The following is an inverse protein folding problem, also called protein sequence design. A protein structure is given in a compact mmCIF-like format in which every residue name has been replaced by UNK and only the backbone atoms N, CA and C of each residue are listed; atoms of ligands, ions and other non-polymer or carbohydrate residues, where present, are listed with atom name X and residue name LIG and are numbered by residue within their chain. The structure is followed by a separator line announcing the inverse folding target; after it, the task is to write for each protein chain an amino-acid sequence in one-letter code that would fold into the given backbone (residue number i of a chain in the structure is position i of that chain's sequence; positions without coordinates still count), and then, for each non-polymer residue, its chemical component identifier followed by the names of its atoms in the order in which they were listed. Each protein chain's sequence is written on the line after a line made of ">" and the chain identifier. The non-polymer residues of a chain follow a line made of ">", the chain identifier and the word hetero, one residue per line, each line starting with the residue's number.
data_IF_865966809815
#
_entry.id   IF_865966809815
#
_cell.length_a   1.000
_cell.length_b   1.000
_cell.length_c   1.000
_cell.angle_alpha   90.00
_cell.angle_beta   90.00
_cell.angle_gamma   90.00
#
_symmetry.space_group_name_H-M   'P 1'
#
loop_
_entity.id
_entity.type
_entity.pdbx_description
1 polymer ?
#
# COMPACT_ATOMS: atom_id res chain seq x y z
N UNK A 1 -0.22 -39.21 -26.84
CA UNK A 1 -1.20 -38.28 -26.05
C UNK A 1 -0.74 -37.38 -24.70
N UNK A 2 -0.70 -36.53 -24.72
CA UNK A 2 -0.72 -35.28 -23.64
C UNK A 2 -1.26 -35.44 -22.44
N UNK A 3 -0.30 -35.54 -21.34
CA UNK A 3 -0.39 -34.41 -20.39
C UNK A 3 0.06 -34.20 -19.05
N UNK A 4 0.72 -33.40 -18.72
CA UNK A 4 1.67 -33.28 -17.31
C UNK A 4 0.55 -33.23 -15.98
N UNK A 5 0.63 -33.64 -14.91
CA UNK A 5 0.49 -33.46 -13.60
C UNK A 5 1.39 -32.90 -12.92
N UNK A 6 1.73 -31.84 -12.98
CA UNK A 6 3.17 -31.29 -12.26
C UNK A 6 2.43 -30.54 -10.94
N UNK A 7 2.77 -31.27 -9.36
CA UNK A 7 2.50 -30.79 -7.99
C UNK A 7 2.14 -29.42 -8.32
N UNK A 8 0.77 -28.82 -8.34
CA UNK A 8 0.35 -27.56 -7.73
C UNK A 8 1.57 -27.09 -6.22
N UNK A 9 2.49 -26.13 -6.47
CA UNK A 9 3.09 -26.09 -5.18
C UNK A 9 2.55 -24.30 -5.51
N UNK A 10 1.50 -23.89 -4.83
CA UNK A 10 1.72 -22.80 -4.45
C UNK A 10 2.83 -22.40 -3.46
N UNK A 11 4.12 -22.00 -4.11
CA UNK A 11 4.94 -21.56 -3.84
C UNK A 11 4.49 -20.06 -3.32
N UNK A 12 4.26 -20.29 -2.13
CA UNK A 12 3.89 -18.52 -1.66
C UNK A 12 5.28 -17.72 -1.65
N UNK A 13 5.40 -17.85 -2.95
CA UNK A 13 6.82 -16.51 -3.30
C UNK A 13 5.85 -15.63 -2.56
N UNK A 14 6.58 -14.73 -1.44
CA UNK A 14 6.21 -13.55 -1.18
C UNK A 14 6.67 -12.55 -2.12
N UNK A 15 5.49 -12.92 -3.29
CA UNK A 15 5.38 -12.11 -4.22
C UNK A 15 5.90 -10.65 -3.81
N UNK A 16 6.78 -9.61 -4.36
CA UNK A 16 6.91 -8.29 -3.61
C UNK A 16 5.22 -7.71 -3.99
N UNK A 17 4.51 -7.20 -3.15
CA UNK A 17 3.06 -6.42 -3.22
C UNK A 17 2.77 -5.55 -4.75
N UNK A 18 1.81 -6.07 -5.39
CA UNK A 18 1.71 -5.75 -6.72
C UNK A 18 0.44 -4.50 -6.15
N UNK A 19 0.26 -3.98 -7.14
CA UNK A 19 -0.45 -2.79 -7.45
C UNK A 19 -2.10 -2.94 -7.19
N UNK A 20 -2.58 -4.17 -7.66
CA UNK A 20 -3.74 -4.12 -7.16
C UNK A 20 -4.27 -4.76 -5.63
N UNK A 21 -3.19 -5.36 -5.01
CA UNK A 21 -3.12 -5.73 -4.00
C UNK A 21 -2.52 -4.36 -2.74
N UNK A 22 -2.00 -3.71 -3.49
CA UNK A 22 -2.36 -2.41 -2.63
C UNK A 22 -3.09 -1.71 -2.02
N UNK A 23 -3.81 -2.19 -3.50
CA UNK A 23 -4.86 -1.32 -3.45
C UNK A 23 -6.22 -1.66 -2.27
N UNK A 24 -6.35 -2.87 -2.78
CA UNK A 24 -7.24 -3.89 -1.81
C UNK A 24 -7.19 -3.50 -0.42
N UNK A 25 -5.68 -3.30 0.07
CA UNK A 25 -5.39 -3.08 1.39
C UNK A 25 -5.64 -1.45 2.19
N UNK A 26 -5.53 -0.98 1.09
CA UNK A 26 -5.52 0.74 1.07
C UNK A 26 -7.44 0.84 1.71
N UNK A 27 -7.96 0.29 0.55
CA UNK A 27 -9.41 0.10 0.91
C UNK A 27 -10.73 -0.51 2.26
N UNK A 28 -9.87 -1.33 2.31
CA UNK A 28 -10.20 -2.35 3.37
C UNK A 28 -10.18 -1.15 4.83
N UNK A 29 -8.66 -0.66 4.91
CA UNK A 29 -8.20 0.26 5.72
C UNK A 29 -9.13 1.57 5.50
N UNK A 30 -9.58 2.13 4.50
CA UNK A 30 -10.00 3.73 4.79
C UNK A 30 -11.12 3.24 4.99
N UNK A 31 -12.32 2.16 4.45
CA UNK A 31 -13.02 1.90 4.82
C UNK A 31 -13.43 1.23 5.75
N UNK A 32 -12.62 0.80 6.84
CA UNK A 32 -12.78 0.41 8.43
C UNK A 32 -12.13 1.82 8.87
N UNK A 33 -11.58 2.59 8.72
CA UNK A 33 -11.31 3.87 9.20
C UNK A 33 -13.11 4.90 9.43
N UNK A 34 -13.30 4.85 8.13
CA UNK A 34 -14.59 6.10 7.77
C UNK A 34 -15.76 5.30 8.42
N UNK A 35 -16.32 4.00 9.14
CA UNK A 35 -17.00 3.79 9.60
C UNK A 35 -18.18 3.15 8.05
N UNK A 36 -17.00 2.06 7.04
CA UNK A 36 -17.74 1.88 6.38
C UNK A 36 -18.38 2.83 4.86
N UNK A 37 -17.55 3.93 4.55
CA UNK A 37 -18.00 4.16 3.59
C UNK A 37 -16.74 4.35 2.59
N UNK A 38 -17.59 3.75 1.33
CA UNK A 38 -16.36 4.12 0.14
C UNK A 38 -15.77 5.55 0.09
N UNK A 39 -14.39 5.20 0.26
CA UNK A 39 -13.38 6.51 -0.19
C UNK A 39 -12.48 5.75 -1.36
N UNK A 40 -12.53 7.19 -2.17
CA UNK A 40 -12.22 7.63 -3.54
C UNK A 40 -10.05 7.11 -2.93
N UNK A 41 -9.76 6.34 -3.68
CA UNK A 41 -8.18 6.44 -3.55
C UNK A 41 -7.59 6.08 -4.79
N UNK A 42 -6.12 7.25 -4.46
CA UNK A 42 -5.38 6.69 -5.76
C UNK A 42 -4.07 6.37 -5.23
N UNK A 43 -3.92 5.34 -5.81
CA UNK A 43 -2.31 4.27 -5.54
C UNK A 43 -1.06 4.59 -6.86
N UNK A 44 -0.20 5.10 -6.08
CA UNK A 44 0.89 5.67 -6.95
C UNK A 44 2.36 4.54 -6.09
N UNK A 45 2.85 4.01 -7.07
CA UNK A 45 3.94 2.85 -6.87
C UNK A 45 5.02 4.08 -7.23
N UNK A 46 5.94 3.45 -5.74
CA UNK A 46 7.81 4.20 -5.79
C UNK A 46 8.24 2.98 -5.26
N UNK A 47 9.63 3.38 -5.45
CA UNK A 47 10.65 2.25 -5.17
C UNK A 47 10.64 1.10 -3.99
N UNK A 48 10.12 1.49 -2.99
CA UNK A 48 10.23 0.78 -1.75
C UNK A 48 8.48 0.25 -1.69
N UNK A 49 7.64 0.91 -2.16
CA UNK A 49 6.35 0.35 -2.02
C UNK A 49 5.32 1.68 -3.15
N UNK A 50 4.06 1.41 -2.10
CA UNK A 50 2.93 1.64 -2.85
C UNK A 50 2.34 2.71 -2.06
N UNK A 51 1.89 4.68 -2.60
CA UNK A 51 1.28 5.16 -1.84
C UNK A 51 0.09 5.29 -2.13
N UNK A 52 -0.82 5.41 -1.22
CA UNK A 52 -2.32 5.58 -1.23
C UNK A 52 -2.95 6.75 -0.39
N UNK A 53 -3.21 7.47 -1.72
CA UNK A 53 -3.90 8.69 -1.08
C UNK A 53 -5.24 8.65 -1.58
N UNK A 54 -6.43 10.04 -0.31
CA UNK A 54 -7.49 9.56 -1.00
C UNK A 54 -7.92 11.32 -1.63
N UNK A 55 -8.72 10.80 -2.77
CA UNK A 55 -8.97 11.91 -3.60
C UNK A 55 -9.85 12.78 -2.85
N UNK A 56 -10.50 12.33 -1.88
CA UNK A 56 -11.29 13.82 -0.92
C UNK A 56 -10.95 13.55 0.26
N UNK A 57 -10.17 14.52 1.29
CA UNK A 57 -9.60 14.39 2.44
C UNK A 57 -11.03 14.10 3.04
N UNK A 58 -11.13 13.19 3.94
CA UNK A 58 -12.39 13.11 4.80
C UNK A 58 -12.53 13.69 6.33
N UNK A 59 -13.67 14.49 5.77
CA UNK A 59 -13.44 15.66 7.37
C UNK A 59 -13.01 15.10 8.60
N UNK A 60 -12.93 13.80 8.64
CA UNK A 60 -12.28 13.19 10.15
C UNK A 60 -11.20 12.59 10.01
N UNK A 61 -10.61 12.50 8.82
CA UNK A 61 -9.08 11.68 9.08
C UNK A 61 -8.21 13.31 8.89
N UNK A 62 -7.16 13.43 9.21
CA UNK A 62 -6.33 14.42 9.23
C UNK A 62 -5.78 14.18 7.90
N UNK A 63 -4.81 15.48 6.53
CA UNK A 63 -4.22 14.77 5.59
C UNK A 63 -3.32 14.14 5.72
N UNK A 64 -3.55 12.78 5.73
CA UNK A 64 -2.60 12.09 5.55
C UNK A 64 -3.00 10.48 4.56
N UNK A 65 -1.42 10.44 4.27
CA UNK A 65 -1.42 9.24 3.26
C UNK A 65 -1.19 7.73 3.68
N UNK A 66 -1.67 6.56 3.16
CA UNK A 66 -0.80 4.87 3.55
C UNK A 66 0.32 5.20 2.75
N UNK A 67 1.10 4.55 3.67
CA UNK A 67 2.73 3.90 2.72
C UNK A 67 2.32 2.12 3.12
N UNK A 68 2.43 1.90 1.51
CA UNK A 68 1.96 0.18 1.84
C UNK A 68 3.36 0.11 1.50
N UNK A 69 4.20 -0.87 2.70
CA UNK A 69 5.50 -1.51 2.42
C UNK A 69 5.70 -2.57 1.21
N UNK A 70 6.36 -2.29 0.37
CA UNK A 70 6.13 -3.47 -0.96
C UNK A 70 6.84 -5.14 -0.43
N UNK A 71 7.34 -4.93 0.62
CA UNK A 71 8.49 -6.19 1.00
C UNK A 71 7.38 -7.00 2.24
N UNK A 72 6.58 -5.91 3.27
CA UNK A 72 6.42 -6.69 4.14
C UNK A 72 4.89 -6.39 4.25
N UNK A 73 4.68 -5.54 3.46
CA UNK A 73 2.92 -5.37 3.69
C UNK A 73 2.20 -4.84 4.21
N UNK A 74 3.53 -4.00 5.27
CA UNK A 74 3.30 -3.12 6.31
C UNK A 74 2.27 -1.90 5.76
N UNK A 75 1.27 -1.30 6.72
CA UNK A 75 0.68 -0.10 6.41
C UNK A 75 1.34 0.98 7.16
N UNK A 76 1.99 2.22 7.16
CA UNK A 76 2.00 3.37 7.81
C UNK A 76 1.55 4.18 7.22
N UNK A 77 1.15 5.33 8.57
CA UNK A 77 0.23 6.82 8.01
C UNK A 77 1.60 7.54 8.15
N UNK A 78 1.45 8.26 7.03
CA UNK A 78 2.33 9.41 7.10
C UNK A 78 1.66 10.91 6.60
N UNK A 79 2.09 12.01 6.90
CA UNK A 79 1.27 13.18 6.45
C UNK A 79 1.54 13.09 4.84
N UNK A 80 0.45 13.95 4.74
CA UNK A 80 0.41 13.69 2.90
C UNK A 80 1.35 15.00 2.22
N UNK A 81 2.51 14.45 2.58
CA UNK A 81 3.77 14.81 1.72
C UNK A 81 3.79 15.01 0.45
N UNK A 82 4.15 15.37 -0.40
CA UNK A 82 4.91 15.13 -1.88
C UNK A 82 5.50 13.58 -1.78
N UNK A 83 5.08 13.21 -3.02
CA UNK A 83 5.63 11.68 -3.23
C UNK A 83 7.00 11.42 -3.02
N UNK A 84 7.82 12.75 -3.79
CA UNK A 84 9.56 12.74 -4.11
C UNK A 84 9.97 12.68 -2.24
N UNK A 85 9.53 13.32 -1.62
CA UNK A 85 9.17 13.72 -0.27
C UNK A 85 9.27 12.67 0.49
N UNK A 86 7.45 11.88 0.29
CA UNK A 86 7.65 10.14 1.34
C UNK A 86 8.49 9.76 0.64
N UNK A 87 8.97 9.30 -0.09
CA UNK A 87 10.11 8.00 -0.88
C UNK A 87 11.18 8.71 0.06
N UNK A 88 11.78 9.66 0.25
CA UNK A 88 12.98 10.03 1.02
C UNK A 88 12.86 9.67 1.88
N UNK A 89 11.30 10.47 2.92
CA UNK A 89 11.73 10.15 4.50
C UNK A 89 11.32 9.05 4.62
N UNK A 90 10.07 7.66 4.07
CA UNK A 90 10.45 6.47 4.41
C UNK A 90 11.76 5.72 3.74
N UNK A 91 12.12 5.83 2.85
CA UNK A 91 13.89 5.85 2.49
C UNK A 91 14.87 5.65 3.75
N UNK A 92 14.62 7.09 4.53
CA UNK A 92 14.86 7.21 6.22
C UNK A 92 14.67 6.57 7.45
N UNK A 93 13.08 6.43 7.21
CA UNK A 93 12.84 5.56 8.41
C UNK A 93 12.86 3.92 7.80
N UNK A 94 12.83 3.29 6.85
CA UNK A 94 13.26 2.21 6.68
C UNK A 94 14.93 1.57 6.83
N UNK A 95 15.74 2.56 7.25
CA UNK A 95 17.26 2.85 7.66
C UNK A 95 17.50 2.89 9.10
N UNK A 96 15.85 3.61 9.87
CA UNK A 96 16.29 3.58 11.23
C UNK A 96 16.91 4.92 11.49
N UNK A 97 16.63 6.08 10.32
CA UNK A 97 17.69 7.49 10.11
C UNK A 97 16.33 8.13 10.57
N UNK A 98 15.15 8.12 11.06
CA UNK A 98 14.46 9.24 11.55
C UNK A 98 13.68 9.11 13.25
#
# INVERSE_FOLDING_TARGET
>A
MDRCAGPLRHDLQAHPLDRPEAWRRADAWYTRTTGGRPVLLSVESFDHGFIARPAIPPPEAPDHVLIIDRDTAALTLWPAYATDTLATQYGRYRRGEL
#
